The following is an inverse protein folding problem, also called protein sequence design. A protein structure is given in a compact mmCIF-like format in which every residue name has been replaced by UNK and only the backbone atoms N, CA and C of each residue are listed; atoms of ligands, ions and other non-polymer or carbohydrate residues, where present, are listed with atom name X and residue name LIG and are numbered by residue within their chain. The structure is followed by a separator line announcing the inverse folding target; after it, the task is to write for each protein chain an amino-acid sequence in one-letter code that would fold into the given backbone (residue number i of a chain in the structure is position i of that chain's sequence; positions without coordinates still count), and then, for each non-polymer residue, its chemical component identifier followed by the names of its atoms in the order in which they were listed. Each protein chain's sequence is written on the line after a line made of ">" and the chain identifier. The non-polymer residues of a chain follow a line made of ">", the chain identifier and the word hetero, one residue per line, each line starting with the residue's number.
data_IF_628880433063
#
_entry.id   IF_628880433063
#
_cell.length_a   1.000
_cell.length_b   1.000
_cell.length_c   1.000
_cell.angle_alpha   90.00
_cell.angle_beta   90.00
_cell.angle_gamma   90.00
#
_symmetry.space_group_name_H-M   'P 1'
#
loop_
_entity.id
_entity.type
_entity.pdbx_description
1 polymer ?
#
# COMPACT_ATOMS: atom_id res chain seq x y z
N UNK A 1 24.07 -7.57 9.46
CA UNK A 1 23.32 -8.70 8.63
C UNK A 1 22.27 -7.45 8.21
N UNK A 2 21.00 -7.32 8.84
CA UNK A 2 20.45 -6.67 8.91
C UNK A 2 20.76 -4.99 7.44
N UNK A 3 21.14 -4.76 8.05
CA UNK A 3 21.77 -2.74 7.07
C UNK A 3 22.16 -3.07 6.26
N UNK A 4 22.98 -4.32 5.73
CA UNK A 4 23.69 -4.85 4.40
C UNK A 4 22.33 -5.11 3.55
N UNK A 5 21.71 -5.76 4.47
CA UNK A 5 20.11 -6.83 3.30
C UNK A 5 19.64 -5.71 2.78
N UNK A 6 19.16 -4.73 4.21
CA UNK A 6 18.06 -3.35 3.27
C UNK A 6 18.68 -2.59 2.52
N UNK A 7 19.93 -2.36 2.39
CA UNK A 7 20.67 -1.72 1.62
C UNK A 7 20.34 -1.99 0.39
N UNK A 8 21.04 -3.32 0.54
CA UNK A 8 21.10 -3.92 -1.14
C UNK A 8 19.72 -4.12 -1.83
N UNK A 9 18.74 -4.01 -0.77
CA UNK A 9 17.01 -4.54 -1.33
C UNK A 9 16.74 -2.94 -2.05
N UNK A 10 16.72 -2.31 -0.89
CA UNK A 10 16.91 -0.78 -1.80
C UNK A 10 17.47 -0.17 -3.19
N UNK A 11 19.21 -0.40 -3.05
CA UNK A 11 19.70 -0.48 -4.59
C UNK A 11 18.86 -1.57 -5.43
N UNK A 12 18.19 -2.74 -5.39
CA UNK A 12 17.54 -3.25 -6.08
C UNK A 12 16.46 -2.68 -6.47
N UNK A 13 15.70 -2.22 -6.25
CA UNK A 13 14.51 -1.37 -6.01
C UNK A 13 15.19 -0.07 -7.23
N UNK A 14 16.40 0.46 -7.18
CA UNK A 14 16.60 1.51 -8.04
C UNK A 14 18.24 1.90 -7.82
N UNK A 15 18.48 2.89 -8.53
CA UNK A 15 19.89 3.48 -8.53
C UNK A 15 20.16 5.23 -7.91
N UNK A 16 18.35 5.21 -7.75
CA UNK A 16 18.72 6.26 -7.36
C UNK A 16 19.41 6.57 -5.36
N UNK A 17 19.46 8.03 -5.18
CA UNK A 17 19.46 8.36 -3.20
C UNK A 17 18.67 8.01 -2.87
N UNK A 18 17.38 7.97 -3.06
CA UNK A 18 16.28 8.01 -2.65
C UNK A 18 16.19 6.35 -1.83
N UNK A 19 16.57 5.36 -2.56
CA UNK A 19 16.89 4.14 -2.57
C UNK A 19 17.35 3.42 -1.25
N UNK A 20 18.39 3.97 -1.32
CA UNK A 20 19.75 4.06 -0.31
C UNK A 20 19.09 4.45 0.75
N UNK A 21 18.95 5.46 0.79
CA UNK A 21 18.20 6.16 1.93
C UNK A 21 16.89 5.46 2.64
N UNK A 22 15.93 5.01 1.58
CA UNK A 22 15.02 3.70 1.86
C UNK A 22 15.61 2.39 2.65
N UNK A 23 16.45 2.30 1.86
CA UNK A 23 16.80 0.73 2.72
C UNK A 23 17.27 0.88 3.38
N UNK A 24 18.54 2.00 4.25
CA UNK A 24 18.90 2.58 5.23
C UNK A 24 18.22 2.72 6.61
N UNK A 25 16.88 3.22 5.84
CA UNK A 25 16.06 3.68 6.77
C UNK A 25 15.36 2.34 7.68
N UNK A 26 15.11 1.44 6.56
CA UNK A 26 14.29 0.16 7.28
C UNK A 26 15.16 -0.70 8.29
N UNK A 27 16.89 -0.97 7.64
CA UNK A 27 18.02 -1.49 7.87
C UNK A 27 17.90 -0.77 9.37
N UNK A 28 18.35 0.71 9.39
CA UNK A 28 18.22 1.11 11.07
C UNK A 28 17.04 0.89 11.63
N UNK A 29 15.87 0.78 11.28
CA UNK A 29 14.33 0.83 12.27
C UNK A 29 14.76 -0.99 12.32
N UNK A 30 14.72 -1.84 11.31
CA UNK A 30 14.82 -3.20 12.43
C UNK A 30 16.08 -3.43 13.76
N UNK A 31 16.80 -2.77 13.38
CA UNK A 31 17.70 -2.94 14.52
C UNK A 31 17.75 -2.47 15.65
N UNK A 32 16.94 -1.20 15.91
CA UNK A 32 16.58 -0.33 16.70
C UNK A 32 15.31 -0.41 17.21
N UNK A 33 14.36 -0.95 16.73
CA UNK A 33 12.91 -1.06 17.17
C UNK A 33 12.72 -1.85 18.03
N UNK A 34 13.63 -3.53 17.84
CA UNK A 34 13.35 -4.18 18.81
C UNK A 34 14.10 -3.72 20.40
N UNK A 35 14.99 -2.72 20.24
CA UNK A 35 15.53 -2.34 21.66
C UNK A 35 14.94 -1.10 21.97
N UNK A 36 13.40 -0.94 21.68
CA UNK A 36 12.75 -0.22 21.98
C UNK A 36 12.15 -0.41 23.43
N UNK A 37 12.44 -0.30 25.14
CA UNK A 37 11.43 -0.68 25.98
C UNK A 37 10.23 0.17 25.51
N UNK A 38 8.64 -0.62 25.76
CA UNK A 38 7.67 0.05 25.28
C UNK A 38 6.71 -1.10 26.57
N UNK A 39 6.44 -0.15 27.35
CA UNK A 39 5.50 -0.49 28.44
C UNK A 39 4.34 -1.86 28.00
N UNK A 40 4.02 -2.92 28.68
CA UNK A 40 3.19 -3.88 28.23
C UNK A 40 2.31 -3.91 28.04
N UNK A 41 0.86 -2.70 28.42
CA UNK A 41 0.17 -2.42 28.08
C UNK A 41 -0.29 -1.25 27.09
N UNK A 42 0.82 -1.10 26.89
CA UNK A 42 1.24 0.09 25.32
C UNK A 42 1.62 -0.45 24.40
N UNK A 43 2.58 -1.68 24.41
CA UNK A 43 2.88 -2.29 22.87
C UNK A 43 1.98 -2.66 22.01
N UNK A 44 0.95 -3.30 22.48
CA UNK A 44 -0.03 -3.14 20.95
C UNK A 44 0.07 -2.04 20.27
N UNK A 45 -1.16 -1.19 20.73
CA UNK A 45 -1.30 0.07 19.88
C UNK A 45 -0.30 0.93 19.50
N UNK A 46 0.76 1.25 20.44
CA UNK A 46 1.88 2.04 20.09
C UNK A 46 2.70 1.63 19.82
N UNK A 47 3.23 0.26 19.42
CA UNK A 47 4.04 -0.87 18.94
C UNK A 47 3.85 -0.56 17.56
N UNK A 48 2.32 -1.11 16.78
CA UNK A 48 1.78 -0.36 15.64
C UNK A 48 1.39 0.65 15.15
N UNK A 49 1.52 1.74 15.79
CA UNK A 49 1.60 2.78 15.49
C UNK A 49 2.78 3.74 15.13
N UNK A 50 3.79 3.20 15.80
CA UNK A 50 5.26 3.49 15.84
C UNK A 50 5.59 2.50 14.34
N UNK A 51 4.74 1.55 14.18
CA UNK A 51 5.67 0.55 13.07
C UNK A 51 5.05 1.40 11.58
N UNK A 52 4.05 1.94 11.40
CA UNK A 52 2.93 2.72 11.17
C UNK A 52 3.78 3.97 10.47
N UNK A 53 4.23 4.92 11.59
CA UNK A 53 4.96 5.76 11.02
C UNK A 53 6.08 5.37 10.25
N UNK A 54 6.98 4.40 10.73
CA UNK A 54 7.85 3.85 10.37
C UNK A 54 7.90 3.56 8.67
N UNK A 55 6.83 3.08 8.31
CA UNK A 55 6.28 2.38 7.18
C UNK A 55 6.50 3.35 6.29
N UNK A 56 5.30 4.24 6.59
CA UNK A 56 4.61 5.61 6.03
C UNK A 56 5.40 6.62 5.66
N UNK A 57 6.52 6.86 6.10
CA UNK A 57 8.13 7.01 5.87
C UNK A 57 8.52 6.75 5.24
N UNK A 58 8.84 5.76 5.41
CA UNK A 58 9.71 4.78 4.09
C UNK A 58 8.93 4.38 2.81
N UNK A 59 7.38 4.50 2.43
CA UNK A 59 7.00 4.91 1.62
C UNK A 59 6.78 6.01 0.70
N UNK A 60 7.05 7.63 1.66
CA UNK A 60 7.55 8.52 1.18
C UNK A 60 8.63 8.32 0.25
N UNK A 61 9.77 8.08 0.80
CA UNK A 61 11.16 8.18 0.51
C UNK A 61 11.50 7.15 -0.46
N UNK A 62 10.46 6.06 -0.94
CA UNK A 62 10.76 5.15 -1.84
C UNK A 62 9.85 5.84 -3.22
N UNK A 63 8.63 6.39 -3.23
CA UNK A 63 7.95 7.36 -4.19
C UNK A 63 9.10 8.86 -4.77
N UNK A 64 9.98 9.31 -3.90
CA UNK A 64 10.44 10.09 -4.01
C UNK A 64 11.52 10.12 -5.05
N UNK A 65 11.06 11.19 -5.91
CA UNK A 65 11.91 10.73 -7.13
C UNK A 65 13.19 11.88 -7.25
N UNK A 66 13.53 12.55 -6.18
CA UNK A 66 15.12 13.82 -5.97
C UNK A 66 15.15 13.24 -4.39
N UNK A 67 16.30 14.13 -3.82
CA UNK A 67 16.48 14.39 -2.79
C UNK A 67 15.59 15.98 -2.24
N UNK A 68 15.54 17.33 -3.27
CA UNK A 68 14.57 18.07 -2.93
C UNK A 68 12.76 17.56 -2.70
N UNK A 69 12.55 16.68 -3.31
CA UNK A 69 10.95 16.08 -3.69
C UNK A 69 10.92 15.25 -2.03
N UNK A 70 11.88 14.39 -1.77
CA UNK A 70 12.21 14.11 -0.07
C UNK A 70 11.66 15.09 0.84
N UNK A 71 12.72 16.56 0.50
CA UNK A 71 12.67 17.47 1.37
C UNK A 71 11.02 18.17 1.51
N UNK A 72 10.19 18.41 0.19
CA UNK A 72 8.98 18.99 -0.10
C UNK A 72 8.40 17.88 0.82
N UNK A 73 8.08 16.56 0.47
CA UNK A 73 7.44 15.67 0.95
C UNK A 73 7.93 15.60 2.38
N UNK A 74 8.49 15.47 3.13
CA UNK A 74 8.85 15.73 4.35
C UNK A 74 8.33 16.85 5.23
N UNK A 75 8.32 18.11 4.63
CA UNK A 75 7.56 19.28 5.31
C UNK A 75 5.93 19.27 5.02
N UNK A 76 5.65 18.91 3.89
CA UNK A 76 4.74 18.73 3.56
C UNK A 76 3.43 18.02 5.00
N UNK A 77 4.42 17.18 4.97
CA UNK A 77 3.76 16.13 6.21
C UNK A 77 3.53 17.34 7.94
N UNK A 78 3.99 18.20 7.67
CA UNK A 78 3.54 19.29 8.90
C UNK A 78 2.88 20.63 8.42
N UNK A 79 2.24 20.51 7.00
CA UNK A 79 1.61 21.70 6.34
C UNK A 79 0.10 21.01 5.86
N UNK A 80 -0.64 21.38 7.20
CA UNK A 80 -2.00 20.78 7.31
C UNK A 80 -3.13 22.01 5.67
N UNK A 81 -3.53 21.38 4.67
CA UNK A 81 -4.44 21.94 3.96
C UNK A 81 -5.40 21.11 3.82
N UNK A 82 -6.48 21.57 3.66
CA UNK A 82 -7.64 20.58 2.82
C UNK A 82 -8.05 21.32 1.83
N UNK A 83 -7.58 20.42 0.71
CA UNK A 83 -7.69 20.76 -0.68
C UNK A 83 -9.07 20.82 -1.14
N UNK A 84 -10.00 21.60 -1.92
CA UNK A 84 -11.18 21.98 -2.14
C UNK A 84 -12.01 20.62 -3.08
N UNK A 85 -10.71 19.53 -3.30
CA UNK A 85 -11.32 18.38 -3.83
C UNK A 85 -11.32 16.86 -3.32
N UNK A 86 -11.15 17.71 -1.73
CA UNK A 86 -11.23 16.35 -1.02
C UNK A 86 -12.32 15.97 -0.74
N UNK A 87 -13.56 16.37 -1.11
CA UNK A 87 -15.00 15.90 -1.06
C UNK A 87 -15.32 14.91 -2.00
N UNK A 88 -14.47 15.13 -2.94
CA UNK A 88 -14.78 14.38 -4.72
C UNK A 88 -14.17 13.08 -4.46
N UNK A 89 -12.96 13.13 -3.73
CA UNK A 89 -11.86 12.16 -3.43
C UNK A 89 -12.94 11.08 -2.25
N UNK A 90 -13.43 11.87 -0.85
CA UNK A 90 -13.58 10.74 0.18
C UNK A 90 -15.07 10.44 -0.74
N UNK A 91 -15.79 10.53 -1.50
CA UNK A 91 -17.21 10.35 -2.54
C UNK A 91 -16.75 9.28 -3.19
N UNK A 92 -15.50 9.45 -4.09
CA UNK A 92 -15.23 8.52 -4.81
C UNK A 92 -14.70 7.03 -4.16
N UNK A 93 -14.10 7.29 -3.29
CA UNK A 93 -13.55 6.17 -2.00
C UNK A 93 -14.77 5.12 -1.58
N UNK A 94 -15.84 6.46 -0.95
CA UNK A 94 -17.52 5.92 -0.82
C UNK A 94 -17.78 4.95 -1.67
N UNK A 95 -17.81 5.21 -2.75
CA UNK A 95 -18.52 4.84 -3.60
C UNK A 95 -17.92 3.80 -4.40
N UNK A 96 -16.55 3.30 -4.34
CA UNK A 96 -15.84 1.81 -4.62
C UNK A 96 -15.49 1.48 -3.30
N UNK A 97 -15.38 1.32 -1.93
CA UNK A 97 -15.86 0.73 -1.19
C UNK A 97 -16.71 0.31 -0.44
N UNK A 98 -17.68 1.08 -0.24
CA UNK A 98 -19.14 0.60 0.11
C UNK A 98 -19.55 -1.12 -0.64
N UNK A 99 -19.58 -1.09 -2.21
CA UNK A 99 -19.86 -2.41 -2.06
C UNK A 99 -18.85 -3.49 -2.16
N UNK A 100 -17.66 -3.22 -1.57
CA UNK A 100 -16.52 -3.96 -1.12
C UNK A 100 -16.56 -4.41 0.18
N UNK A 101 -17.33 -3.58 1.30
CA UNK A 101 -17.60 -3.79 2.44
C UNK A 101 -18.60 -4.32 2.74
N UNK A 102 -19.80 -4.32 1.58
CA UNK A 102 -20.88 -4.76 1.76
C UNK A 102 -20.78 -6.37 1.43
N UNK A 103 -20.45 -6.48 0.55
CA UNK A 103 -19.61 -8.23 0.05
C UNK A 103 -18.63 -8.96 1.12
N UNK A 104 -17.48 -7.86 1.58
CA UNK A 104 -17.24 -8.36 2.85
C UNK A 104 -18.20 -8.61 4.39
N UNK A 105 -18.96 -8.22 4.45
CA UNK A 105 -19.97 -8.22 5.56
C UNK A 105 -20.85 -9.47 5.51
N UNK A 106 -21.18 -9.49 3.73
CA UNK A 106 -21.66 -10.42 3.86
C UNK A 106 -21.79 -11.80 3.35
N UNK A 107 -20.18 -12.20 3.51
CA UNK A 107 -19.19 -13.14 3.05
C UNK A 107 -18.94 -13.43 4.91
N UNK A 108 -19.06 -12.64 5.99
CA UNK A 108 -18.92 -13.09 7.07
C UNK A 108 -19.86 -13.37 7.78
N UNK A 109 -21.19 -12.64 7.48
CA UNK A 109 -22.46 -13.05 8.47
C UNK A 109 -22.93 -14.31 7.47
N UNK A 110 -22.66 -14.91 6.20
CA UNK A 110 -22.79 -16.58 5.89
C UNK A 110 -22.03 -17.75 5.92
N UNK A 111 -20.67 -17.03 6.02
CA UNK A 111 -19.35 -18.09 6.08
C UNK A 111 -19.65 -18.69 4.49
N UNK A 112 -19.26 -17.71 3.76
CA UNK A 112 -19.20 -18.45 2.41
C UNK A 112 -19.03 -17.71 1.52
N UNK A 113 -17.91 -17.75 0.82
CA UNK A 113 -17.01 -16.58 0.27
C UNK A 113 -16.92 -16.47 -1.21
N UNK A 114 -18.48 -17.00 -1.41
CA UNK A 114 -19.34 -16.58 -2.43
C UNK A 114 -20.66 -16.57 -2.55
N UNK A 115 -20.92 -15.35 -1.70
CA UNK A 115 -22.34 -15.41 -1.56
C UNK A 115 -23.50 -15.09 -2.44
N UNK A 116 -22.83 -14.22 -3.53
CA UNK A 116 -23.51 -13.43 -4.74
C UNK A 116 -23.60 -14.77 -6.00
N UNK A 117 -22.38 -15.62 -5.84
CA UNK A 117 -22.75 -16.76 -6.98
C UNK A 117 -23.75 -17.57 -6.94
N UNK A 118 -24.33 -17.80 -8.08
CA UNK A 118 -25.47 -18.62 -7.82
C UNK A 118 -24.48 -20.47 -7.47
N UNK A 119 -25.48 -20.52 -6.94
CA UNK A 119 -25.34 -22.41 -6.36
C UNK A 119 -24.87 -23.55 -7.77
N UNK A 120 -25.62 -23.36 -8.85
CA UNK A 120 -25.28 -23.70 -10.49
C UNK A 120 -23.99 -23.46 -10.68
N UNK A 121 -22.94 -24.60 -10.57
CA UNK A 121 -22.00 -24.77 -11.46
C UNK A 121 -21.87 -24.38 -12.76
N UNK A 122 -22.69 -24.31 -13.54
CA UNK A 122 -22.52 -23.87 -14.61
C UNK A 122 -22.71 -22.71 -14.94
N UNK A 123 -23.68 -22.10 -14.31
CA UNK A 123 -23.94 -20.37 -14.15
C UNK A 123 -22.39 -19.85 -13.63
N UNK A 124 -22.36 -20.05 -12.78
CA UNK A 124 -21.14 -19.95 -12.19
C UNK A 124 -19.71 -19.98 -12.51
N UNK A 125 -19.30 -20.79 -13.36
CA UNK A 125 -18.41 -21.10 -14.28
C UNK A 125 -18.07 -20.48 -15.40
N UNK A 126 -19.43 -19.80 -16.10
CA UNK A 126 -20.18 -18.62 -17.40
C UNK A 126 -19.65 -17.72 -16.71
N UNK A 127 -19.95 -17.75 -15.58
CA UNK A 127 -19.95 -15.85 -14.87
C UNK A 127 -17.88 -15.87 -14.70
N UNK A 128 -17.48 -16.49 -14.13
CA UNK A 128 -16.18 -16.77 -14.06
C UNK A 128 -15.68 -16.50 -15.27
N UNK A 129 -15.87 -17.38 -15.99
CA UNK A 129 -14.83 -17.07 -17.30
C UNK A 129 -15.55 -15.49 -18.12
N UNK A 130 -16.58 -15.24 -18.00
CA UNK A 130 -17.31 -14.24 -18.49
C UNK A 130 -15.81 -12.99 -17.77
N UNK A 131 -15.79 -12.76 -16.43
CA UNK A 131 -14.55 -11.80 -15.81
C UNK A 131 -13.47 -12.32 -16.08
N UNK A 132 -12.87 -13.21 -16.37
CA UNK A 132 -11.72 -13.36 -17.27
C UNK A 132 -11.18 -13.07 -18.17
N UNK A 133 -12.95 -13.18 -19.30
CA UNK A 133 -12.69 -12.92 -20.61
C UNK A 133 -12.65 -11.18 -20.97
N UNK A 134 -13.11 -10.69 -19.89
CA UNK A 134 -13.69 -9.13 -19.67
C UNK A 134 -12.29 -8.12 -19.01
N UNK A 135 -11.86 -9.13 -18.36
CA UNK A 135 -10.31 -8.80 -17.96
C UNK A 135 -9.24 -8.70 -18.44
N UNK A 136 -9.03 -10.18 -19.79
CA UNK A 136 -7.85 -10.20 -20.71
C UNK A 136 -8.29 -9.53 -22.31
N UNK A 137 -9.69 -8.52 -22.95
CA UNK A 137 -10.37 -8.22 -23.32
C UNK A 137 -10.13 -6.60 -23.06
N UNK A 138 -10.71 -6.37 -22.10
CA UNK A 138 -10.57 -5.01 -21.45
C UNK A 138 -8.76 -4.23 -20.61
N UNK A 139 -7.83 -5.49 -21.00
CA UNK A 139 -6.64 -5.67 -20.37
C UNK A 139 -5.67 -4.14 -21.25
N UNK A 140 -5.44 -3.27 -20.48
CA UNK A 140 -4.67 -2.32 -21.00
C UNK A 140 -3.49 -2.56 -21.93
N UNK A 141 -3.63 -2.24 -22.99
CA UNK A 141 -2.25 -2.80 -23.72
C UNK A 141 -1.17 -1.96 -23.89
N UNK A 142 -1.60 -0.62 -23.50
CA UNK A 142 -0.27 0.21 -23.78
C UNK A 142 1.02 -0.13 -22.40
N UNK A 143 1.69 -0.82 -22.55
CA UNK A 143 3.38 -0.86 -21.94
C UNK A 143 3.15 -0.07 -20.82
N UNK A 144 3.03 0.17 -19.85
CA UNK A 144 3.63 1.32 -18.98
C UNK A 144 4.82 1.21 -18.91
N UNK A 145 5.79 2.06 -18.76
CA UNK A 145 7.54 1.90 -18.43
C UNK A 145 7.49 1.39 -17.26
N UNK A 146 8.15 0.28 -16.87
CA UNK A 146 7.91 -0.62 -15.78
C UNK A 146 8.70 0.44 -14.87
N UNK A 147 7.93 0.40 -13.72
CA UNK A 147 8.06 1.75 -12.24
C UNK A 147 9.58 1.37 -11.87
N UNK A 148 10.26 0.89 -12.46
CA UNK A 148 12.01 1.28 -11.93
C UNK A 148 12.64 2.17 -13.05
N UNK A 149 11.78 2.71 -13.98
CA UNK A 149 12.36 3.23 -15.15
C UNK A 149 11.48 4.77 -14.86
N UNK A 150 10.48 4.77 -14.09
CA UNK A 150 9.77 5.72 -14.10
C UNK A 150 10.06 7.23 -12.94
N UNK A 151 11.53 7.21 -12.95
CA UNK A 151 12.17 8.22 -11.63
C UNK A 151 13.32 8.71 -12.72
#
# INVERSE_FOLDING_TARGET
>A
NLLITMLLAGLWHGAGWNFVLWGLWHGMMLCLFPSIPLPRRMQPLLGWFLTMIIIFYGWLLFRAQSMDHIMALTTSLFTWSFPLWIGSYILNLAVFMTPLLAMQIWQHRTNTIFPMLPHNRMIKSALMAICVIMTTVFWNTKGTPFIYFQF
#
